data_IF_555062565120
#
_entry.id   IF_555062565120
#
_cell.length_a   1.000
_cell.length_b   1.000
_cell.length_c   1.000
_cell.angle_alpha   90.00
_cell.angle_beta   90.00
_cell.angle_gamma   90.00
#
_symmetry.space_group_name_H-M   'P 1'
#
loop_
_entity.id
_entity.type
_entity.pdbx_description
1 polymer ?
#
# COMPACT_ATOMS: atom_id res chain seq x y z
N UNK A 1 -14.79 -3.72 40.37
CA UNK A 1 -14.71 -3.90 38.84
C UNK A 1 -14.64 -2.10 38.58
N UNK A 2 -13.87 -2.10 37.63
CA UNK A 2 -13.32 -1.25 36.87
C UNK A 2 -14.29 -0.43 35.85
N UNK A 3 -15.46 0.54 35.64
CA UNK A 3 -16.44 0.64 35.32
C UNK A 3 -15.47 1.39 33.78
N UNK A 4 -15.58 0.47 32.94
CA UNK A 4 -14.78 1.00 31.24
C UNK A 4 -15.79 2.28 30.99
N UNK A 5 -15.19 2.93 30.14
CA UNK A 5 -15.91 3.96 29.43
C UNK A 5 -16.48 3.71 28.18
N UNK A 6 -17.60 4.20 27.77
CA UNK A 6 -18.40 3.96 25.98
C UNK A 6 -17.03 3.51 24.85
N UNK A 7 -16.05 4.08 24.99
CA UNK A 7 -15.09 4.29 24.08
C UNK A 7 -14.59 3.04 23.83
N UNK A 8 -14.32 2.45 25.31
CA UNK A 8 -13.55 1.30 25.53
C UNK A 8 -14.37 0.26 25.17
N UNK A 9 -15.87 0.18 25.92
CA UNK A 9 -16.82 -0.92 24.99
C UNK A 9 -16.92 -0.82 23.75
N UNK A 10 -17.31 0.26 22.83
CA UNK A 10 -17.34 0.13 21.53
C UNK A 10 -15.89 -0.44 21.24
N UNK A 11 -14.66 -0.46 21.50
CA UNK A 11 -14.12 -1.67 20.69
C UNK A 11 -13.78 -2.93 20.87
N UNK A 12 -14.21 -3.30 22.69
CA UNK A 12 -14.46 -4.84 23.11
C UNK A 12 -16.03 -5.28 22.33
N UNK A 13 -16.89 -4.23 21.84
CA UNK A 13 -17.85 -4.84 21.23
C UNK A 13 -17.44 -5.32 19.67
N UNK A 14 -16.38 -4.56 18.90
CA UNK A 14 -16.12 -5.04 17.86
C UNK A 14 -15.03 -5.92 17.77
N UNK A 15 -14.63 -6.27 18.89
CA UNK A 15 -13.41 -7.22 19.32
C UNK A 15 -14.35 -8.77 19.71
N UNK A 16 -15.25 -8.70 20.36
CA UNK A 16 -16.33 -9.87 20.37
C UNK A 16 -17.13 -10.36 19.12
N UNK A 17 -16.94 -9.48 18.22
CA UNK A 17 -18.14 -9.65 16.70
C UNK A 17 -17.14 -10.45 16.53
N UNK A 18 -15.65 -9.98 15.90
CA UNK A 18 -14.48 -10.50 15.31
C UNK A 18 -13.93 -11.95 15.62
N UNK A 19 -13.29 -11.81 16.51
CA UNK A 19 -12.45 -12.72 17.32
C UNK A 19 -12.78 -13.24 18.71
N UNK A 20 -14.00 -12.54 19.18
CA UNK A 20 -14.48 -12.97 20.14
C UNK A 20 -13.52 -12.68 21.95
N UNK A 21 -14.77 -11.94 22.64
CA UNK A 21 -13.53 -11.53 23.68
C UNK A 21 -13.21 -12.60 25.15
N UNK A 22 -12.21 -12.65 25.95
CA UNK A 22 -11.70 -13.07 27.09
C UNK A 22 -13.03 -13.05 27.81
N UNK A 23 -12.82 -14.18 29.06
CA UNK A 23 -13.93 -14.02 30.20
C UNK A 23 -13.87 -12.79 31.15
N UNK A 24 -12.52 -11.89 31.38
CA UNK A 24 -12.16 -10.85 31.90
C UNK A 24 -13.37 -9.47 30.23
N UNK A 25 -12.81 -9.69 29.13
CA UNK A 25 -13.53 -8.79 28.47
C UNK A 25 -15.14 -8.74 28.25
N UNK A 26 -15.45 -10.25 28.53
CA UNK A 26 -16.77 -10.45 28.29
C UNK A 26 -17.55 -9.49 29.38
N UNK A 27 -17.12 -9.91 30.83
CA UNK A 27 -17.64 -9.36 32.33
C UNK A 27 -17.51 -7.74 32.28
N UNK A 28 -16.17 -7.43 31.80
CA UNK A 28 -16.36 -5.85 31.47
C UNK A 28 -17.52 -5.02 30.88
N UNK A 29 -17.83 -5.86 29.44
CA UNK A 29 -18.40 -5.38 28.19
C UNK A 29 -20.27 -5.49 29.17
N UNK A 30 -20.40 -6.86 29.62
CA UNK A 30 -21.42 -7.15 30.12
C UNK A 30 -22.25 -5.91 31.36
N UNK A 31 -21.13 -5.94 32.18
CA UNK A 31 -21.37 -4.86 33.08
C UNK A 31 -22.00 -3.84 32.80
N UNK A 32 -20.79 -3.15 31.64
CA UNK A 32 -20.84 -1.89 31.02
C UNK A 32 -22.41 -1.50 30.00
N UNK A 33 -22.81 -3.00 29.37
CA UNK A 33 -24.09 -3.14 28.72
C UNK A 33 -25.48 -2.80 29.96
N UNK A 34 -25.50 -3.10 30.93
CA UNK A 34 -26.69 -3.60 31.97
C UNK A 34 -26.50 -1.70 32.11
N UNK A 35 -25.85 -0.50 31.97
CA UNK A 35 -26.05 0.65 32.33
C UNK A 35 -26.38 1.55 30.99
N UNK A 36 -25.49 1.22 29.75
CA UNK A 36 -25.61 2.13 28.89
C UNK A 36 -26.22 1.79 27.80
N UNK A 37 -27.14 2.06 27.16
CA UNK A 37 -28.49 1.67 26.36
C UNK A 37 -27.39 2.34 25.14
N UNK A 38 -27.07 3.14 25.17
CA UNK A 38 -26.42 3.81 23.84
C UNK A 38 -25.31 2.35 22.81
N UNK A 39 -24.53 1.68 23.93
CA UNK A 39 -23.67 0.88 23.92
C UNK A 39 -24.13 -0.39 23.33
N UNK A 40 -25.46 -0.51 24.01
CA UNK A 40 -26.13 -2.02 23.58
C UNK A 40 -27.37 -2.10 22.38
N UNK A 41 -27.61 -0.50 21.85
CA UNK A 41 -28.46 -0.73 20.20
C UNK A 41 -27.24 -1.00 19.60
N UNK A 42 -26.03 0.29 19.83
CA UNK A 42 -24.93 -0.34 18.59
C UNK A 42 -24.01 -1.85 18.65
N UNK A 43 -23.95 -2.75 19.67
CA UNK A 43 -24.35 -3.89 19.59
C UNK A 43 -24.88 -4.41 18.98
N UNK A 44 -26.27 -4.31 18.72
CA UNK A 44 -27.31 -4.70 18.24
C UNK A 44 -27.38 -4.37 17.14
N UNK A 45 -27.11 -3.44 16.53
CA UNK A 45 -27.12 -2.92 14.93
C UNK A 45 -25.54 -3.40 14.47
N UNK A 46 -24.83 -3.69 15.30
CA UNK A 46 -23.74 -4.27 14.20
C UNK A 46 -23.79 -6.00 14.21
N UNK A 47 -24.76 -6.45 14.98
CA UNK A 47 -24.85 -8.12 15.38
C UNK A 47 -25.81 -8.18 13.64
N UNK A 48 -26.52 -7.34 13.48
CA UNK A 48 -27.92 -7.52 12.76
C UNK A 48 -26.91 -7.11 10.91
N UNK A 49 -25.70 -6.03 11.11
CA UNK A 49 -25.51 -6.20 9.99
C UNK A 49 -24.19 -7.44 9.88
N UNK A 50 -23.39 -7.71 11.10
CA UNK A 50 -23.06 -9.49 10.60
C UNK A 50 -23.70 -10.24 10.03
N UNK A 51 -25.12 -10.50 10.55
CA UNK A 51 -25.66 -11.37 10.46
C UNK A 51 -26.50 -11.18 8.55
N UNK A 52 -26.49 -9.90 8.59
CA UNK A 52 -26.90 -9.95 7.18
C UNK A 52 -25.81 -9.83 6.26
N UNK A 53 -24.80 -9.80 6.27
CA UNK A 53 -23.22 -10.14 5.67
C UNK A 53 -23.08 -11.92 5.28
N UNK A 54 -23.31 -12.28 6.69
CA UNK A 54 -23.00 -13.71 7.15
C UNK A 54 -24.22 -14.54 5.99
N UNK A 55 -26.05 -14.24 5.53
CA UNK A 55 -27.16 -14.43 5.30
C UNK A 55 -26.60 -15.05 3.62
N UNK A 56 -25.68 -13.88 3.06
CA UNK A 56 -25.43 -14.45 1.26
C UNK A 56 -23.84 -14.73 1.46
N UNK A 57 -23.22 -15.59 2.47
CA UNK A 57 -21.74 -15.82 2.27
C UNK A 57 -21.63 -17.15 1.28
N UNK A 58 -20.98 -16.87 0.17
CA UNK A 58 -20.87 -17.74 -0.36
C UNK A 58 -20.32 -19.30 -0.33
N UNK A 59 -20.61 -20.17 -0.84
CA UNK A 59 -20.09 -21.90 0.36
C UNK A 59 -18.64 -21.51 -0.08
N UNK A 60 -17.70 -21.67 1.01
CA UNK A 60 -16.30 -22.24 0.71
C UNK A 60 -16.13 -22.95 -0.52
N UNK A 61 -14.61 -22.33 -1.08
CA UNK A 61 -14.91 -22.96 -2.28
C UNK A 61 -13.88 -24.01 -1.83
N UNK A 62 -13.63 -25.25 -2.75
CA UNK A 62 -13.30 -26.80 -2.28
C UNK A 62 -11.11 -26.67 -2.38
N UNK A 63 -10.84 -27.27 -1.57
CA UNK A 63 -9.07 -27.58 -1.90
C UNK A 63 -8.67 -27.17 -2.93
N UNK A 64 -9.03 -27.94 -3.81
CA UNK A 64 -8.48 -27.45 -5.47
C UNK A 64 -9.07 -26.36 -5.92
N UNK A 65 -10.04 -25.32 -5.55
CA UNK A 65 -10.08 -24.40 -6.37
C UNK A 65 -9.00 -23.42 -5.61
N UNK A 66 -8.48 -23.74 -4.21
CA UNK A 66 -7.31 -22.74 -3.08
C UNK A 66 -6.03 -23.43 -3.88
N UNK A 67 -5.86 -24.56 -4.48
CA UNK A 67 -4.82 -25.41 -5.06
C UNK A 67 -4.28 -24.02 -6.50
N UNK A 68 -5.55 -24.21 -7.26
CA UNK A 68 -5.36 -23.21 -8.58
C UNK A 68 -5.37 -22.03 -8.26
N UNK A 69 -5.77 -21.69 -7.78
CA UNK A 69 -5.72 -20.15 -7.36
C UNK A 69 -3.96 -19.65 -6.99
N UNK A 70 -3.84 -20.40 -5.91
CA UNK A 70 -2.34 -20.20 -5.46
C UNK A 70 -1.17 -20.26 -6.59
N UNK A 71 -1.45 -21.47 -7.16
CA UNK A 71 -0.56 -21.64 -8.25
C UNK A 71 -0.75 -20.44 -9.45
N UNK A 72 -2.07 -19.76 -9.97
CA UNK A 72 -2.17 -18.98 -10.55
C UNK A 72 -1.12 -17.47 -10.04
N UNK A 73 -1.56 -17.07 -8.90
CA UNK A 73 -0.89 -16.03 -8.08
C UNK A 73 0.47 -16.38 -7.56
N UNK A 74 1.34 -17.35 -7.54
CA UNK A 74 2.60 -17.24 -7.86
C UNK A 74 2.87 -17.13 -9.39
N UNK A 75 2.34 -17.86 -10.12
CA UNK A 75 3.07 -17.80 -11.70
C UNK A 75 2.97 -16.49 -11.98
N UNK A 76 2.20 -15.57 -11.79
CA UNK A 76 1.44 -13.65 -12.06
C UNK A 76 3.02 -13.01 -10.97
N UNK A 77 3.25 -13.54 -9.87
CA UNK A 77 4.23 -13.04 -8.95
C UNK A 77 5.53 -12.98 -9.82
N UNK A 78 5.41 -14.44 -10.22
CA UNK A 78 6.79 -14.27 -10.67
C UNK A 78 7.18 -14.20 -12.29
N UNK A 79 6.14 -13.58 -13.26
CA UNK A 79 6.04 -13.36 -13.88
C UNK A 79 6.27 -11.48 -13.62
N UNK A 80 5.58 -10.89 -12.77
CA UNK A 80 5.81 -9.51 -12.21
C UNK A 80 7.34 -9.41 -11.32
N UNK A 81 8.13 -10.37 -10.83
CA UNK A 81 8.97 -10.38 -10.61
C UNK A 81 10.35 -9.86 -11.71
N UNK A 82 10.98 -8.76 -11.60
CA UNK A 82 12.19 -8.28 -12.60
C UNK A 82 12.66 -9.60 -12.69
N UNK A 83 13.00 -10.26 -13.58
CA UNK A 83 13.57 -11.55 -13.60
C UNK A 83 14.89 -10.94 -12.65
N UNK A 84 15.33 -12.29 -11.95
CA UNK A 84 16.32 -12.09 -11.43
C UNK A 84 17.68 -12.51 -12.56
N UNK A 85 17.61 -12.65 -13.33
CA UNK A 85 18.33 -12.40 -14.68
C UNK A 85 19.13 -11.11 -14.66
N UNK A 86 18.65 -9.83 -14.10
CA UNK A 86 19.42 -8.79 -14.36
C UNK A 86 20.07 -8.93 -13.11
N UNK A 87 20.04 -9.56 -11.64
CA UNK A 87 20.76 -9.83 -10.79
C UNK A 87 22.25 -10.49 -10.91
N UNK A 88 22.20 -11.00 -12.14
CA UNK A 88 23.52 -11.58 -12.65
C UNK A 88 24.26 -11.30 -13.35
N UNK A 89 23.52 -10.49 -14.56
CA UNK A 89 24.34 -9.75 -15.31
C UNK A 89 24.67 -8.56 -14.75
N UNK A 90 24.29 -7.54 -13.55
CA UNK A 90 24.57 -6.39 -12.68
C UNK A 90 25.92 -7.43 -11.74
N UNK A 91 26.11 -8.70 -11.43
CA UNK A 91 27.06 -9.47 -10.69
C UNK A 91 28.04 -9.47 -11.22
N UNK A 92 28.08 -9.90 -12.34
CA UNK A 92 29.09 -9.50 -13.73
C UNK A 92 29.55 -8.84 -14.12
N UNK A 93 28.38 -7.50 -14.55
CA UNK A 93 28.88 -5.98 -15.09
C UNK A 93 29.41 -5.46 -13.60
N UNK A 94 29.55 -5.25 -12.79
CA UNK A 94 29.89 -4.93 -11.46
C UNK A 94 31.86 -5.00 -11.44
N UNK A 95 32.06 -6.25 -11.38
CA UNK A 95 33.50 -6.24 -11.55
C UNK A 95 34.36 -5.70 -12.79
N UNK A 96 33.47 -5.93 -14.44
CA UNK A 96 34.16 -5.29 -15.14
C UNK A 96 34.07 -4.47 -15.40
N UNK A 97 33.06 -3.13 -14.56
CA UNK A 97 32.79 -1.89 -14.31
C UNK A 97 34.15 -1.27 -13.86
N UNK A 98 34.67 -2.08 -12.50
CA UNK A 98 35.76 -2.18 -11.52
C UNK A 98 37.41 -2.28 -12.10
N UNK A 99 37.13 -3.33 -12.93
CA UNK A 99 38.54 -3.24 -13.63
C UNK A 99 38.50 -1.92 -14.64
N UNK A 100 37.86 -1.68 -15.71
CA UNK A 100 38.16 -0.80 -16.87
C UNK A 100 38.45 0.57 -15.64
N UNK A 101 37.62 0.98 -14.11
CA UNK A 101 38.34 2.02 -13.94
C UNK A 101 39.56 2.52 -13.73
N UNK A 102 40.53 0.60 -12.93
CA UNK A 102 41.60 0.58 -12.88
C UNK A 102 41.97 1.11 -13.93
N UNK A 103 42.20 0.72 -15.35
CA UNK A 103 42.75 0.89 -16.78
C UNK A 103 42.80 2.31 -16.91
N UNK A 104 41.60 2.94 -16.45
CA UNK A 104 41.33 4.33 -16.88
C UNK A 104 42.36 5.00 -15.43
N UNK A 105 42.03 4.62 -14.38
CA UNK A 105 43.00 5.12 -13.20
C UNK A 105 44.68 5.10 -13.40
N UNK A 106 44.96 3.56 -14.03
CA UNK A 106 46.55 3.56 -14.50
C UNK A 106 46.75 4.59 -15.95
N UNK A 107 46.03 4.98 -16.86
CA UNK A 107 46.18 5.62 -18.18
C UNK A 107 46.24 6.67 -17.64
N UNK A 108 45.24 7.30 -16.72
CA UNK A 108 45.17 8.67 -16.43
C UNK A 108 46.45 8.94 -15.49
N UNK A 109 46.75 8.32 -14.35
CA UNK A 109 48.00 8.55 -13.94
C UNK A 109 49.43 8.98 -14.65
N UNK A 110 49.15 8.18 -15.66
CA UNK A 110 50.65 7.95 -16.67
C UNK A 110 50.27 9.40 -17.60
N UNK A 111 49.39 9.58 -17.79
CA UNK A 111 48.93 11.14 -18.70
C UNK A 111 49.33 12.22 -18.05
N UNK A 112 48.88 12.29 -16.65
CA UNK A 112 48.43 13.24 -15.92
C UNK A 112 50.46 13.70 -15.01
N UNK A 113 51.19 12.95 -15.42
CA UNK A 113 52.59 13.06 -14.91
C UNK A 113 53.37 14.11 -16.22
N UNK A 114 52.65 14.53 -17.10
CA UNK A 114 52.61 15.42 -18.62
C UNK A 114 52.06 16.39 -18.82
N UNK A 115 50.88 16.56 -18.17
CA UNK A 115 50.44 18.16 -18.21
C UNK A 115 49.78 18.24 -16.68
N UNK A 116 50.74 19.49 -16.38
CA UNK A 116 50.03 20.36 -15.13
C UNK A 116 49.04 21.31 -15.64
N UNK A 117 47.89 21.13 -15.72
CA UNK A 117 47.05 21.84 -15.41
C UNK A 117 45.53 21.82 -15.91
N UNK A 118 44.96 20.95 -15.76
CA UNK A 118 43.14 21.30 -16.02
C UNK A 118 42.61 21.03 -14.94
N UNK A 119 41.36 22.06 -15.01
CA UNK A 119 40.48 22.91 -13.76
C UNK A 119 39.31 21.58 -13.44
N UNK A 120 38.91 22.56 -12.29
CA UNK A 120 37.86 21.94 -11.29
C UNK A 120 36.60 21.15 -12.40
N UNK A 121 36.52 20.00 -12.45
CA UNK A 121 35.48 19.64 -13.27
C UNK A 121 34.52 19.80 -12.09
N UNK A 122 33.47 20.52 -11.65
CA UNK A 122 32.26 20.41 -10.93
C UNK A 122 31.31 19.65 -12.63
N UNK A 123 30.24 19.49 -11.79
CA UNK A 123 29.01 19.07 -12.42
C UNK A 123 28.84 17.30 -13.43
N UNK A 124 29.01 16.35 -12.42
CA UNK A 124 28.21 15.02 -12.50
C UNK A 124 27.08 14.57 -11.91
N UNK A 125 26.08 15.23 -11.08
CA UNK A 125 24.96 15.22 -10.76
C UNK A 125 23.65 14.91 -11.51
N UNK A 126 23.85 15.76 -12.68
CA UNK A 126 22.46 15.51 -13.20
C UNK A 126 21.71 14.13 -14.15
N UNK A 127 22.44 12.96 -14.42
CA UNK A 127 22.69 11.93 -14.98
C UNK A 127 21.63 10.76 -14.06
N UNK A 128 21.91 10.84 -12.66
CA UNK A 128 21.17 10.02 -12.28
C UNK A 128 19.81 10.68 -11.84
N UNK A 129 19.30 11.92 -11.95
CA UNK A 129 17.74 12.07 -11.64
C UNK A 129 16.22 11.93 -12.57
N UNK A 130 17.24 11.79 -13.98
CA UNK A 130 16.40 11.54 -15.11
C UNK A 130 15.31 10.02 -14.60
N UNK A 131 16.48 9.46 -14.35
CA UNK A 131 15.81 7.62 -14.63
C UNK A 131 14.95 7.22 -13.18
N UNK A 132 15.21 8.23 -12.48
CA UNK A 132 13.95 7.68 -11.08
C UNK A 132 12.61 8.56 -11.17
N UNK A 133 12.39 9.53 -12.41
CA UNK A 133 11.44 9.98 -12.56
C UNK A 133 10.11 8.88 -13.58
N UNK A 134 11.21 8.44 -14.23
CA UNK A 134 10.49 7.04 -15.16
C UNK A 134 9.92 6.48 -14.20
N UNK A 135 10.68 5.55 -13.30
CA UNK A 135 10.29 4.42 -12.72
C UNK A 135 8.95 4.42 -11.50
N UNK A 136 9.39 6.11 -11.40
CA UNK A 136 8.31 6.47 -10.00
C UNK A 136 7.08 7.22 -10.46
N UNK A 137 6.92 7.84 -11.42
CA UNK A 137 5.37 8.34 -12.16
C UNK A 137 5.91 10.08 -11.57
N UNK A 138 5.09 10.71 -12.06
CA UNK A 138 5.35 12.28 -11.26
C UNK A 138 4.76 12.41 -9.93
N UNK A 139 6.10 13.04 -8.60
CA UNK A 139 5.11 13.17 -7.48
C UNK A 139 4.37 13.83 -7.53
N UNK A 140 3.28 13.80 -5.94
CA UNK A 140 2.17 14.34 -6.23
C UNK A 140 2.04 15.73 -5.74
N UNK A 141 3.25 16.56 -5.80
CA UNK A 141 3.36 17.94 -5.50
C UNK A 141 3.50 18.43 -7.43
N UNK A 142 3.76 17.72 -8.42
CA UNK A 142 4.20 18.14 -9.94
C UNK A 142 2.05 18.25 -9.94
N UNK A 143 1.68 17.40 -9.44
CA UNK A 143 -0.50 17.13 -10.16
C UNK A 143 -0.90 18.63 -9.14
N UNK A 144 -0.38 20.31 -10.25
CA UNK A 144 -1.04 20.85 -10.28
C UNK A 144 -2.59 21.25 -9.52
N UNK A 145 -3.38 21.97 -9.18
CA UNK A 145 -4.91 22.17 -9.02
C UNK A 145 -5.98 21.98 -10.00
N UNK A 146 -5.48 21.50 -11.32
CA UNK A 146 -6.37 21.34 -12.47
C UNK A 146 -6.01 19.75 -13.11
N UNK A 147 -7.05 19.02 -12.64
CA UNK A 147 -7.27 17.91 -13.32
C UNK A 147 -8.32 16.97 -12.64
N UNK A 148 -9.50 17.72 -12.53
CA UNK A 148 -10.73 16.65 -12.64
C UNK A 148 -11.06 16.08 -13.36
N UNK A 149 -9.99 15.26 -13.94
CA UNK A 149 -10.30 14.24 -14.89
C UNK A 149 -10.65 12.61 -13.92
N UNK A 150 -11.86 12.59 -13.99
CA UNK A 150 -11.70 11.25 -13.50
C UNK A 150 -10.94 9.57 -14.55
N UNK A 151 -10.63 8.84 -13.51
CA UNK A 151 -9.68 8.09 -14.08
C UNK A 151 -10.79 6.92 -14.76
N UNK A 152 -11.26 7.09 -16.13
CA UNK A 152 -11.89 6.15 -16.88
C UNK A 152 -11.13 5.05 -16.92
N UNK A 153 -11.13 3.82 -16.29
CA UNK A 153 -10.66 2.48 -17.07
C UNK A 153 -11.88 1.89 -17.78
N UNK A 154 -11.35 1.82 -18.83
CA UNK A 154 -11.93 1.08 -20.22
C UNK A 154 -11.57 -0.32 -20.09
N UNK A 155 -12.91 -0.80 -18.79
CA UNK A 155 -12.95 -2.12 -19.10
C UNK A 155 -13.82 -2.69 -20.17
N UNK A 156 -12.74 -3.69 -20.99
CA UNK A 156 -13.56 -3.85 -22.19
C UNK A 156 -14.54 -5.43 -21.83
N UNK A 157 -15.43 -4.88 -21.96
CA UNK A 157 -16.34 -5.86 -22.13
C UNK A 157 -17.63 -6.15 -21.29
N UNK A 158 -17.84 -4.83 -20.46
CA UNK A 158 -19.63 -4.21 -19.34
C UNK A 158 -19.74 -3.46 -20.69
N UNK A 159 -21.38 -3.88 -21.48
CA UNK A 159 -22.57 -3.06 -21.51
C UNK A 159 -23.31 -3.11 -21.06
N UNK A 160 -23.48 -2.01 -19.59
CA UNK A 160 -24.57 -1.71 -19.94
C UNK A 160 -24.12 -0.12 -18.39
N UNK A 161 -24.85 0.80 -18.82
CA UNK A 161 -24.78 2.11 -17.88
C UNK A 161 -24.97 2.24 -16.51
N UNK A 162 -24.12 1.31 -15.86
CA UNK A 162 -24.16 1.48 -14.12
C UNK A 162 -22.79 2.94 -13.85
N UNK A 163 -22.94 4.11 -13.95
CA UNK A 163 -22.49 5.29 -13.11
C UNK A 163 -21.92 5.11 -11.70
N UNK A 164 -21.63 4.35 -11.17
CA UNK A 164 -21.45 3.88 -9.84
C UNK A 164 -21.27 5.40 -9.56
N UNK A 165 -21.58 6.42 -8.65
CA UNK A 165 -21.13 7.78 -8.33
C UNK A 165 -20.12 7.18 -6.62
N UNK A 166 -19.19 6.88 -6.88
CA UNK A 166 -18.73 6.63 -5.45
C UNK A 166 -18.55 8.27 -4.75
N UNK A 167 -18.91 7.59 -3.47
CA UNK A 167 -18.86 8.99 -2.38
C UNK A 167 -18.04 9.89 -2.95
N UNK A 168 -18.53 11.23 -2.79
CA UNK A 168 -17.76 12.59 -2.44
C UNK A 168 -17.81 13.09 -1.10
N UNK A 169 -16.59 12.36 -0.23
CA UNK A 169 -16.41 12.50 0.78
C UNK A 169 -16.12 14.42 1.24
N UNK A 170 -16.80 14.99 1.39
CA UNK A 170 -16.83 16.18 1.55
C UNK A 170 -15.91 16.13 3.15
N UNK A 171 -14.82 16.68 2.76
CA UNK A 171 -14.10 17.22 4.02
C UNK A 171 -14.26 18.40 4.56
N UNK A 172 -14.97 17.93 5.59
CA UNK A 172 -15.53 18.82 6.86
C UNK A 172 -14.61 18.98 7.87
N UNK A 173 -13.45 19.93 6.95
CA UNK A 173 -12.32 20.31 8.39
C UNK A 173 -11.99 21.88 8.03
N UNK A 174 -12.73 22.52 8.48
CA UNK A 174 -12.46 23.97 8.21
C UNK A 174 -13.39 25.02 8.69
N UNK A 175 -14.04 24.82 10.31
CA UNK A 175 -14.80 25.51 11.32
C UNK A 175 -14.25 25.30 12.45
N UNK A 176 -12.58 26.14 12.19
CA UNK A 176 -11.89 26.76 13.72
C UNK A 176 -12.91 27.61 14.30
N UNK A 177 -13.62 27.70 15.35
CA UNK A 177 -14.25 28.97 15.79
C UNK A 177 -13.36 29.87 16.30
N UNK A 178 -13.64 31.03 16.11
CA UNK A 178 -13.70 32.45 16.86
C UNK A 178 -13.95 32.21 18.23
#
# INVERSE_FOLDING_TARGET
MNPIICREAEELIVEDLDEGLDPGGKNRLENHLQTCSKCVRMREDMRMMVAAASSDMPQDPNEDFWKSFDRGLEARIREREPAKRNRRLWQVALPALAAAGIIIAVFGLTIDRHHPGVGKMSATSDIVIDDVHQIFGPSRDELGPSMNSGITMVLNGVTDEAVVRWFEVEDESSQSFL
#
